data_IF_445144275770
#
_entry.id   IF_445144275770
#
_cell.length_a   1.000
_cell.length_b   1.000
_cell.length_c   1.000
_cell.angle_alpha   90.00
_cell.angle_beta   90.00
_cell.angle_gamma   90.00
#
_symmetry.space_group_name_H-M   'P 1'
#
loop_
_entity.id
_entity.type
_entity.pdbx_description
1 polymer ?
#
# COMPACT_ATOMS: atom_id res chain seq x y z
N UNK A 1 -13.12 -24.02 1.28
CA UNK A 1 -13.26 -23.08 0.84
C UNK A 1 -13.50 -21.65 2.15
N UNK A 2 -13.15 -20.54 1.61
CA UNK A 2 -14.03 -19.71 2.11
C UNK A 2 -15.23 -19.03 1.71
N UNK A 3 -16.16 -19.25 3.08
CA UNK A 3 -17.69 -18.57 2.61
C UNK A 3 -17.72 -17.09 2.37
N UNK A 4 -18.42 -16.85 1.40
CA UNK A 4 -18.09 -14.94 1.13
C UNK A 4 -19.81 -14.90 1.75
N UNK A 5 -18.84 -13.51 2.47
CA UNK A 5 -20.03 -13.09 3.38
C UNK A 5 -20.46 -11.96 3.09
N UNK A 6 -20.11 -11.24 2.19
CA UNK A 6 -20.21 -9.66 1.27
C UNK A 6 -19.59 -9.73 0.16
N UNK A 7 -20.30 -8.55 -0.76
CA UNK A 7 -20.19 -8.70 -2.14
C UNK A 7 -20.20 -7.58 -2.18
N UNK A 8 -19.26 -6.10 -3.19
CA UNK A 8 -19.22 -5.02 -3.07
C UNK A 8 -19.42 -5.17 -4.71
N UNK A 9 -20.42 -4.54 -5.23
CA UNK A 9 -20.77 -3.73 -6.63
C UNK A 9 -20.23 -2.53 -6.52
N UNK A 10 -19.94 -2.14 -7.99
CA UNK A 10 -19.59 -0.91 -8.08
C UNK A 10 -19.87 -0.70 -9.88
N UNK A 11 -20.00 0.15 -10.76
CA UNK A 11 -20.00 0.66 -11.40
C UNK A 11 -18.33 0.24 -11.94
N UNK A 12 -18.39 -0.10 -12.96
CA UNK A 12 -17.48 -0.95 -13.93
C UNK A 12 -16.77 0.65 -14.61
N UNK A 13 -15.25 0.74 -14.28
CA UNK A 13 -14.59 1.58 -14.92
C UNK A 13 -14.14 2.35 -16.32
N UNK A 14 -14.32 2.94 -17.06
CA UNK A 14 -14.31 2.94 -18.40
C UNK A 14 -12.79 3.16 -18.14
N UNK A 15 -11.74 2.81 -18.87
CA UNK A 15 -10.60 2.82 -19.20
C UNK A 15 -10.17 3.32 -19.91
N UNK A 16 -9.54 4.33 -19.98
CA UNK A 16 -8.34 5.21 -20.85
C UNK A 16 -7.35 4.26 -21.75
N UNK A 17 -6.86 4.59 -22.53
CA UNK A 17 -5.69 3.69 -23.34
C UNK A 17 -4.43 4.93 -23.49
N UNK A 18 -3.52 4.23 -23.83
CA UNK A 18 -2.28 4.89 -23.88
C UNK A 18 -2.32 5.32 -25.20
N UNK A 19 -0.95 5.19 -25.84
CA UNK A 19 -1.56 5.60 -27.40
C UNK A 19 -0.72 4.23 -27.86
N UNK A 20 0.55 3.51 -27.37
CA UNK A 20 0.77 2.15 -27.48
C UNK A 20 -0.73 0.96 -27.36
N UNK A 21 -1.75 1.40 -26.77
CA UNK A 21 -3.01 0.41 -27.02
C UNK A 21 -2.70 -0.20 -25.87
N UNK A 22 -2.11 0.12 -24.40
CA UNK A 22 -2.38 -0.48 -23.18
C UNK A 22 -2.96 0.08 -22.69
N UNK A 23 -3.66 0.08 -21.61
CA UNK A 23 -4.51 0.63 -20.32
C UNK A 23 -3.56 1.49 -19.80
N UNK A 24 -3.94 2.86 -19.42
CA UNK A 24 -3.69 3.75 -18.98
C UNK A 24 -3.71 3.67 -17.46
N UNK A 25 -2.57 2.72 -17.05
CA UNK A 25 -2.79 2.45 -15.62
C UNK A 25 -1.15 2.76 -15.35
N UNK A 26 -1.33 3.38 -13.55
CA UNK A 26 0.11 3.56 -13.08
C UNK A 26 -0.25 2.94 -11.91
N UNK A 27 1.20 2.89 -10.80
CA UNK A 27 1.12 2.48 -9.44
C UNK A 27 1.35 4.10 -8.42
N UNK A 28 0.91 3.60 -7.56
CA UNK A 28 1.55 4.90 -6.38
C UNK A 28 1.22 4.50 -4.98
N UNK A 29 2.30 4.16 -4.19
CA UNK A 29 2.77 4.06 -3.11
C UNK A 29 3.21 5.21 -1.92
N UNK A 30 3.03 4.84 -0.74
CA UNK A 30 3.67 5.84 0.29
C UNK A 30 4.05 4.45 1.39
N UNK A 31 5.10 4.59 1.36
CA UNK A 31 5.78 3.47 2.54
C UNK A 31 6.53 4.04 3.45
N UNK A 32 7.41 3.56 4.49
CA UNK A 32 8.53 3.77 5.33
C UNK A 32 10.10 3.05 4.64
N UNK A 33 10.13 4.04 4.25
CA UNK A 33 11.72 3.06 3.58
C UNK A 33 12.44 3.14 5.20
N UNK A 34 13.04 1.67 4.72
CA UNK A 34 14.10 1.13 6.09
C UNK A 34 14.98 1.83 6.52
N UNK A 35 15.78 2.01 5.03
CA UNK A 35 17.55 1.85 4.53
C UNK A 35 17.70 3.50 5.51
N UNK A 36 16.62 4.57 5.04
CA UNK A 36 16.60 6.03 5.25
C UNK A 36 15.76 5.87 6.99
N UNK A 37 14.89 5.55 7.13
CA UNK A 37 13.78 5.87 8.47
C UNK A 37 13.04 7.20 7.93
N UNK A 38 12.64 7.19 6.08
CA UNK A 38 11.83 8.43 6.22
C UNK A 38 10.62 7.41 4.95
N UNK A 39 9.93 8.42 5.12
CA UNK A 39 8.29 8.30 4.01
C UNK A 39 9.01 7.90 3.19
N UNK A 40 8.48 7.51 1.79
CA UNK A 40 8.79 7.63 0.14
C UNK A 40 7.61 7.34 -0.14
N UNK A 41 7.54 8.30 -0.97
CA UNK A 41 6.56 7.67 -1.88
C UNK A 41 7.12 7.39 -3.53
N UNK A 42 6.49 5.84 -3.81
CA UNK A 42 6.91 5.33 -4.85
C UNK A 42 5.99 5.13 -5.97
N UNK A 43 5.88 5.77 -7.13
CA UNK A 43 5.47 5.63 -8.70
C UNK A 43 5.84 4.98 -9.52
N UNK A 44 5.00 4.68 -10.81
CA UNK A 44 4.96 3.96 -11.45
C UNK A 44 4.28 4.29 -12.73
N UNK A 45 4.96 4.16 -14.06
CA UNK A 45 4.05 4.12 -15.17
C UNK A 45 3.61 2.49 -15.69
N UNK A 46 4.11 1.91 -14.99
CA UNK A 46 3.36 0.19 -14.99
C UNK A 46 2.45 -0.04 -13.71
N UNK A 47 1.66 0.06 -14.25
CA UNK A 47 0.30 0.13 -12.90
C UNK A 47 -0.13 -1.72 -13.01
N UNK A 48 -0.97 -2.06 -12.14
CA UNK A 48 -1.73 -2.96 -12.65
C UNK A 48 -0.92 -4.73 -12.62
N UNK A 49 0.52 -4.54 -12.19
CA UNK A 49 0.89 -5.83 -11.74
C UNK A 49 2.20 -5.29 -10.67
N UNK A 50 2.34 -6.75 -10.30
CA UNK A 50 3.63 -6.40 -8.62
C UNK A 50 4.40 -5.48 -8.58
N UNK A 51 4.89 -4.85 -8.40
CA UNK A 51 5.75 -3.67 -8.47
C UNK A 51 7.36 -3.85 -8.36
N UNK A 52 7.46 -4.89 -7.40
CA UNK A 52 8.81 -6.00 -7.47
C UNK A 52 9.49 -6.33 -9.14
N UNK A 53 8.34 -6.95 -9.23
CA UNK A 53 8.56 -7.30 -11.11
C UNK A 53 9.14 -6.50 -11.82
N UNK A 54 8.06 -4.55 -11.84
CA UNK A 54 8.76 -3.50 -12.42
C UNK A 54 10.23 -3.64 -11.81
N UNK A 55 10.34 -3.56 -10.47
CA UNK A 55 11.57 -3.20 -9.78
C UNK A 55 12.93 -3.99 -10.46
N UNK A 56 12.99 -4.87 -10.56
CA UNK A 56 13.82 -5.93 -10.92
C UNK A 56 13.88 -5.95 -12.78
N UNK A 57 13.01 -5.51 -13.33
CA UNK A 57 12.86 -5.96 -14.83
C UNK A 57 13.28 -4.37 -15.79
N UNK A 58 12.30 -3.23 -14.89
CA UNK A 58 12.24 -1.84 -15.67
C UNK A 58 12.28 -1.12 -14.53
N UNK A 59 13.60 -0.81 -13.46
CA UNK A 59 13.45 0.01 -12.61
C UNK A 59 13.81 1.76 -12.70
N UNK A 60 14.18 1.90 -14.17
CA UNK A 60 14.06 2.79 -14.37
C UNK A 60 12.39 3.61 -14.37
N UNK A 61 11.73 2.88 -14.49
CA UNK A 61 10.48 3.09 -14.26
C UNK A 61 9.41 3.86 -13.12
N UNK A 62 10.45 2.91 -12.10
CA UNK A 62 10.25 3.19 -10.62
C UNK A 62 10.72 4.65 -10.25
N UNK A 63 9.89 5.91 -9.93
CA UNK A 63 9.99 7.41 -9.33
C UNK A 63 10.17 7.23 -7.58
N UNK A 64 11.07 7.32 -7.36
CA UNK A 64 10.84 7.57 -5.83
C UNK A 64 11.34 8.78 -5.24
N UNK A 65 10.36 9.43 -4.30
CA UNK A 65 10.71 11.19 -3.62
C UNK A 65 10.30 10.79 -2.62
N UNK A 66 11.41 11.00 -1.63
CA UNK A 66 11.42 10.95 0.03
C UNK A 66 10.86 11.75 0.59
N UNK A 67 10.17 12.13 1.52
CA UNK A 67 9.49 12.87 2.45
C UNK A 67 10.23 12.99 3.50
N UNK A 68 10.72 14.21 3.73
CA UNK A 68 11.36 14.51 5.65
C UNK A 68 10.31 14.76 6.50
N UNK A 69 9.92 13.74 7.39
CA UNK A 69 9.19 13.66 8.52
C UNK A 69 9.00 15.01 9.08
N UNK A 70 9.36 15.78 9.59
CA UNK A 70 9.80 17.61 10.33
C UNK A 70 9.46 18.40 9.47
N UNK A 71 9.06 18.36 8.02
CA UNK A 71 8.53 19.35 7.30
C UNK A 71 7.30 19.20 6.24
N UNK A 72 7.40 17.62 6.52
CA UNK A 72 6.12 16.83 5.69
C UNK A 72 6.11 17.09 4.51
N UNK A 73 5.08 16.41 3.48
CA UNK A 73 5.26 16.37 1.89
C UNK A 73 4.64 17.92 1.13
N UNK A 74 6.01 18.69 0.97
CA UNK A 74 6.27 19.51 -0.14
C UNK A 74 5.62 19.71 -1.33
N UNK A 75 4.63 20.79 -2.05
CA UNK A 75 3.98 20.97 -2.89
C UNK A 75 5.09 20.71 -4.37
N UNK A 76 5.92 20.63 -4.35
CA UNK A 76 6.87 20.45 -4.96
C UNK A 76 7.61 18.90 -5.55
N UNK A 77 6.94 18.31 -4.38
CA UNK A 77 7.36 17.12 -4.43
C UNK A 77 6.17 16.34 -5.26
N UNK A 78 5.17 16.47 -4.44
CA UNK A 78 3.81 16.29 -5.03
C UNK A 78 3.83 16.47 -7.02
N UNK A 79 4.19 17.27 -7.28
CA UNK A 79 4.50 17.83 -8.18
C UNK A 79 5.76 17.23 -9.30
N UNK A 80 6.61 16.91 -8.61
CA UNK A 80 7.80 15.93 -9.17
C UNK A 80 6.79 14.51 -9.85
N UNK A 81 6.18 14.20 -8.92
CA UNK A 81 5.62 12.52 -9.16
C UNK A 81 4.94 12.88 -10.21
N UNK A 82 3.78 13.70 -10.16
CA UNK A 82 3.01 14.00 -11.20
C UNK A 82 3.69 14.06 -13.07
N UNK A 83 4.94 15.19 -12.87
CA UNK A 83 6.04 14.93 -14.36
C UNK A 83 6.44 13.93 -14.24
N UNK A 84 6.79 12.81 -13.24
CA UNK A 84 7.50 11.73 -13.57
C UNK A 84 6.43 10.40 -14.09
N UNK A 85 5.73 10.71 -13.71
CA UNK A 85 3.99 9.90 -14.34
C UNK A 85 3.94 10.50 -15.79
N UNK A 86 4.71 11.69 -16.16
CA UNK A 86 3.90 12.06 -17.58
C UNK A 86 2.64 12.77 -17.64
N UNK A 87 1.91 13.03 -16.49
CA UNK A 87 1.07 14.14 -16.13
C UNK A 87 0.95 15.09 -17.03
N UNK A 88 0.65 15.62 -17.63
CA UNK A 88 0.08 17.62 -17.73
C UNK A 88 -1.41 17.44 -18.19
N UNK A 89 -1.61 19.34 -18.04
CA UNK A 89 -2.87 19.83 -18.06
C UNK A 89 -3.41 19.13 -16.50
N UNK A 90 -4.78 18.81 -16.66
CA UNK A 90 -6.33 18.70 -15.52
C UNK A 90 -5.61 17.54 -14.68
N UNK A 91 -4.80 16.65 -15.27
CA UNK A 91 -4.27 15.26 -14.88
C UNK A 91 -2.88 15.36 -14.17
N UNK A 92 -2.83 16.39 -14.64
CA UNK A 92 -1.27 16.88 -13.61
C UNK A 92 -1.85 17.43 -12.20
N UNK A 93 -3.33 18.18 -12.00
CA UNK A 93 -3.39 18.83 -11.15
C UNK A 93 -4.20 18.05 -10.13
N UNK A 94 -4.83 16.72 -10.69
CA UNK A 94 -5.47 16.06 -10.12
C UNK A 94 -4.21 14.99 -9.47
N UNK A 95 -3.37 14.95 -10.06
CA UNK A 95 -2.67 13.71 -9.36
C UNK A 95 -1.72 14.63 -8.40
N UNK A 96 -1.82 15.67 -8.50
CA UNK A 96 -0.79 16.83 -7.40
C UNK A 96 -1.83 16.41 -6.26
N UNK A 97 -2.85 16.94 -6.27
CA UNK A 97 -4.29 16.92 -5.17
C UNK A 97 -4.36 15.46 -4.78
N UNK A 98 -4.19 13.98 -5.34
CA UNK A 98 -4.23 13.05 -4.78
C UNK A 98 -3.24 12.44 -4.22
N UNK A 99 -2.18 12.72 -4.90
CA UNK A 99 -1.04 12.41 -3.90
C UNK A 99 -0.66 13.28 -2.02
N UNK A 100 -0.96 14.62 -2.35
CA UNK A 100 -0.95 15.53 -1.39
C UNK A 100 -2.14 14.92 -0.16
N UNK A 101 -3.17 14.41 -0.66
CA UNK A 101 -4.25 14.20 0.38
C UNK A 101 -3.90 12.42 0.30
N UNK A 102 -3.58 11.81 -0.12
CA UNK A 102 -2.65 9.87 0.47
C UNK A 102 -1.76 10.37 1.20
N UNK A 103 -0.69 11.18 1.29
CA UNK A 103 0.01 11.64 2.37
C UNK A 103 -0.23 11.92 3.25
N UNK A 104 -1.21 13.18 3.31
CA UNK A 104 -2.11 13.53 4.83
C UNK A 104 -2.69 12.55 5.56
N UNK A 105 -3.53 11.48 4.23
CA UNK A 105 -3.90 10.33 4.87
C UNK A 105 -3.22 9.35 5.68
N UNK A 106 -1.93 8.92 5.02
CA UNK A 106 -0.69 7.68 5.74
C UNK A 106 -0.19 8.35 6.68
N UNK A 107 -0.32 10.08 6.83
CA UNK A 107 0.06 10.66 8.04
C UNK A 107 -0.23 10.63 9.30
N UNK A 108 -1.65 10.85 8.87
CA UNK A 108 -2.15 11.68 10.14
C UNK A 108 -3.30 9.95 10.67
N UNK A 109 -3.60 8.78 9.72
CA UNK A 109 -3.96 7.90 10.07
C UNK A 109 -2.94 6.79 10.56
N UNK A 110 -1.86 6.83 10.51
CA UNK A 110 0.25 6.25 11.02
C UNK A 110 -0.44 4.97 10.24
N UNK A 111 -0.54 4.86 8.64
CA UNK A 111 -0.64 4.23 8.14
C UNK A 111 0.96 3.54 7.49
N UNK A 112 1.45 2.25 8.28
CA UNK A 112 2.62 1.57 7.39
C UNK A 112 2.75 1.73 6.20
N UNK A 113 1.75 1.55 5.23
CA UNK A 113 1.06 1.33 3.96
C UNK A 113 0.42 1.74 3.35
N UNK A 114 0.28 2.96 2.29
CA UNK A 114 -0.93 3.01 0.94
C UNK A 114 -0.13 2.72 -0.08
N UNK A 115 -0.97 1.96 -0.96
CA UNK A 115 -0.56 1.24 -2.42
C UNK A 115 -1.85 1.74 -3.18
N UNK A 116 -1.35 2.58 -4.06
CA UNK A 116 -3.03 1.96 -5.01
C UNK A 116 -2.39 1.69 -6.43
N UNK A 117 -2.82 0.43 -6.76
CA UNK A 117 -2.63 -0.25 -7.87
C UNK A 117 -3.96 -1.08 -8.77
N UNK A 118 -4.24 -0.27 -9.41
CA UNK A 118 -3.50 0.52 -10.53
C UNK A 118 -4.43 1.81 -10.10
N UNK A 119 -3.84 2.94 -10.13
CA UNK A 119 -4.32 3.95 -10.36
C UNK A 119 -4.72 4.29 -11.65
N UNK A 120 -5.68 4.39 -11.98
CA UNK A 120 -6.09 4.85 -13.41
C UNK A 120 -6.27 5.88 -13.91
N UNK A 121 -6.38 6.28 -15.70
CA UNK A 121 -6.77 7.46 -16.06
C UNK A 121 -8.27 6.93 -16.97
N UNK A 122 -9.11 7.61 -16.55
CA UNK A 122 -10.76 7.32 -17.46
C UNK A 122 -10.46 8.14 -18.92
N UNK A 123 -11.18 7.30 -19.26
CA UNK A 123 -11.78 7.81 -21.12
C UNK A 123 -12.11 9.42 -20.74
N UNK A 124 -12.32 9.62 -19.83
CA UNK A 124 -13.02 10.87 -19.27
C UNK A 124 -11.77 11.94 -19.17
N UNK A 125 -10.42 11.72 -18.84
CA UNK A 125 -9.63 12.36 -18.41
C UNK A 125 -9.21 12.04 -16.65
N UNK A 126 -10.19 11.62 -16.32
CA UNK A 126 -9.80 11.74 -14.59
C UNK A 126 -8.86 10.10 -13.72
N UNK A 127 -8.52 10.78 -13.16
CA UNK A 127 -7.71 9.94 -11.66
C UNK A 127 -8.49 9.60 -11.22
N UNK A 128 -8.28 7.82 -11.34
CA UNK A 128 -9.01 7.13 -10.08
C UNK A 128 -8.18 6.53 -9.94
N UNK A 129 -8.23 6.16 -8.22
CA UNK A 129 -7.98 4.88 -7.55
C UNK A 129 -9.13 3.56 -7.56
N UNK A 130 -8.54 2.37 -8.46
CA UNK A 130 -9.16 1.01 -8.65
C UNK A 130 -9.12 0.70 -7.53
N UNK A 131 -8.40 0.09 -6.98
CA UNK A 131 -8.06 -0.26 -5.86
C UNK A 131 -6.91 0.49 -4.74
N UNK A 132 -7.24 0.00 -3.69
CA UNK A 132 -5.86 0.26 -2.78
C UNK A 132 -5.57 -0.88 -1.48
N UNK A 133 -4.40 -0.55 -1.23
CA UNK A 133 -4.18 -1.70 -0.01
C UNK A 133 -3.70 -0.47 0.85
N UNK A 134 -4.68 -0.79 1.78
CA UNK A 134 -3.66 0.23 3.25
C UNK A 134 -3.76 -0.34 4.25
N UNK A 135 -2.46 -0.59 4.77
CA UNK A 135 -1.59 -1.40 6.54
C UNK A 135 -1.61 0.11 7.13
N UNK A 136 -1.82 -0.24 8.80
CA UNK A 136 -1.83 1.00 9.58
C UNK A 136 -1.00 0.25 10.36
N UNK A 137 -0.19 1.17 10.99
CA UNK A 137 0.68 0.47 12.35
C UNK A 137 -0.09 0.03 13.71
N UNK A 138 0.14 -1.01 13.57
CA UNK A 138 -0.58 -1.87 15.14
C UNK A 138 0.04 -0.61 16.08
N UNK A 139 1.05 -0.12 16.31
CA UNK A 139 1.16 0.11 17.92
C UNK A 139 0.78 1.44 17.42
N UNK A 140 0.01 2.24 16.85
CA UNK A 140 -0.67 3.16 16.81
C UNK A 140 -2.23 3.23 16.60
N UNK A 141 -3.02 2.08 16.78
CA UNK A 141 -3.97 1.89 16.58
C UNK A 141 -4.97 2.20 17.89
N UNK A 142 -4.35 2.31 18.48
CA UNK A 142 -5.00 3.08 20.20
C UNK A 142 -5.43 4.39 20.56
N UNK A 143 -5.26 5.04 19.24
CA UNK A 143 -5.58 6.07 18.87
C UNK A 143 -6.32 6.03 17.99
N UNK A 144 -6.88 5.33 16.97
CA UNK A 144 -7.54 5.09 16.00
C UNK A 144 -8.92 3.97 16.10
N UNK A 145 -9.74 4.47 17.06
CA UNK A 145 -10.89 3.30 17.09
C UNK A 145 -11.89 3.42 15.74
N UNK A 146 -11.51 4.26 14.96
CA UNK A 146 -12.86 4.18 13.53
C UNK A 146 -11.85 3.33 12.62
N UNK A 147 -10.47 3.11 12.48
CA UNK A 147 -9.94 2.04 12.02
C UNK A 147 -10.16 0.67 12.37
N UNK A 148 -9.97 0.94 14.22
CA UNK A 148 -10.02 -0.55 14.60
C UNK A 148 -11.59 -1.01 14.48
N UNK A 149 -12.52 -0.27 14.30
CA UNK A 149 -14.27 -0.69 13.76
C UNK A 149 -14.18 -1.03 12.56
N UNK A 150 -12.98 -0.99 11.25
CA UNK A 150 -13.11 -1.65 10.50
C UNK A 150 -12.89 -3.11 9.93
N UNK A 151 -12.11 -3.80 11.19
CA UNK A 151 -11.79 -5.10 11.31
C UNK A 151 -12.98 -5.93 11.17
N UNK A 152 -12.53 -6.64 10.30
CA UNK A 152 -13.56 -7.96 10.04
C UNK A 152 -13.01 -8.94 10.46
N UNK A 153 -13.69 -9.51 12.01
CA UNK A 153 -13.26 -10.67 12.25
C UNK A 153 -13.72 -12.20 11.19
N UNK A 154 -14.94 -12.14 10.57
CA UNK A 154 -14.54 -13.18 9.55
C UNK A 154 -13.86 -14.05 8.67
N UNK A 155 -13.07 -12.41 8.14
CA UNK A 155 -11.87 -12.97 7.13
C UNK A 155 -10.84 -13.50 7.73
N UNK A 156 -10.46 -13.39 8.97
CA UNK A 156 -8.88 -13.55 10.12
C UNK A 156 -9.19 -14.96 10.39
N UNK A 157 -8.43 -15.40 10.52
CA UNK A 157 -8.03 -16.90 11.13
C UNK A 157 -8.29 -17.06 12.80
N UNK A 158 -9.29 -18.05 13.07
CA UNK A 158 -9.98 -18.17 14.43
C UNK A 158 -9.12 -17.92 15.39
N UNK A 159 -7.27 -18.70 14.91
CA UNK A 159 -6.57 -19.05 15.85
C UNK A 159 -6.22 -17.66 16.30
N UNK A 160 -5.92 -16.63 15.26
CA UNK A 160 -5.37 -15.13 15.24
C UNK A 160 -5.86 -14.71 16.12
N UNK A 161 -7.32 -14.90 15.94
CA UNK A 161 -8.45 -13.96 16.78
C UNK A 161 -8.17 -14.22 18.53
N UNK A 162 -7.90 -15.73 18.49
CA UNK A 162 -8.19 -16.20 19.90
C UNK A 162 -6.69 -15.92 20.86
N UNK A 163 -5.83 -15.74 19.82
CA UNK A 163 -4.43 -15.22 20.21
C UNK A 163 -4.43 -14.00 20.92
N UNK A 164 -5.14 -12.98 19.89
CA UNK A 164 -5.41 -11.59 19.81
C UNK A 164 -5.88 -10.93 21.21
N UNK A 165 -7.01 -11.47 21.79
CA UNK A 165 -7.48 -11.26 23.42
C UNK A 165 -6.96 -11.52 24.48
N UNK A 166 -5.38 -12.31 24.39
CA UNK A 166 -4.43 -12.46 25.24
C UNK A 166 -2.96 -11.50 24.72
N UNK A 167 -3.11 -10.36 23.79
CA UNK A 167 -2.15 -9.68 23.38
C UNK A 167 -0.90 -10.26 22.51
N UNK A 168 -1.41 -11.61 22.22
CA UNK A 168 -0.21 -12.78 21.67
C UNK A 168 -0.40 -12.42 20.23
N UNK A 169 0.68 -12.46 19.48
CA UNK A 169 0.47 -12.75 17.54
C UNK A 169 0.73 -14.25 17.20
N UNK A 170 -0.46 -14.63 16.41
CA UNK A 170 -0.33 -15.61 15.95
C UNK A 170 -0.27 -16.20 14.36
N UNK A 171 0.91 -16.46 13.55
CA UNK A 171 1.08 -16.98 12.64
C UNK A 171 0.71 -18.48 12.59
N UNK A 172 -0.15 -19.08 11.39
CA UNK A 172 -0.23 -20.18 10.73
C UNK A 172 0.71 -20.34 9.91
N UNK A 173 1.85 -21.06 9.49
CA UNK A 173 2.73 -21.56 8.50
C UNK A 173 2.27 -23.26 8.16
N UNK A 174 2.71 -23.32 7.12
CA UNK A 174 2.46 -24.79 6.66
C UNK A 174 3.62 -25.44 7.01
N UNK A 175 3.63 -26.68 8.10
CA UNK A 175 4.83 -27.36 8.75
C UNK A 175 4.25 -28.03 9.92
N UNK A 176 5.19 -29.05 10.53
CA UNK A 176 5.02 -29.78 11.78
C UNK A 176 5.60 -29.27 13.24
N UNK A 177 6.77 -28.21 12.55
CA UNK A 177 7.23 -27.63 13.77
C UNK A 177 6.55 -26.31 14.24
N UNK A 178 6.49 -25.95 15.69
CA UNK A 178 5.93 -24.51 16.25
C UNK A 178 6.57 -24.19 17.33
N UNK A 179 6.95 -22.78 16.98
CA UNK A 179 7.87 -21.94 17.93
C UNK A 179 7.01 -20.98 18.86
N UNK A 180 7.30 -21.26 19.87
CA UNK A 180 6.99 -20.50 20.80
C UNK A 180 7.91 -19.26 21.65
N UNK A 181 7.62 -18.19 21.28
CA UNK A 181 8.86 -17.11 21.16
C UNK A 181 8.50 -15.54 21.90
N UNK A 182 9.92 -14.85 22.57
CA UNK A 182 9.36 -13.98 23.12
C UNK A 182 9.70 -12.72 21.74
N UNK A 183 8.81 -12.53 21.56
CA UNK A 183 9.08 -10.72 19.90
C UNK A 183 9.58 -11.70 18.45
N UNK A 184 9.29 -10.52 17.65
CA UNK A 184 9.11 -11.47 16.35
C UNK A 184 10.62 -11.46 15.65
N UNK A 185 11.56 -10.73 16.05
CA UNK A 185 13.27 -10.94 16.17
C UNK A 185 13.87 -12.46 16.19
N UNK A 186 13.31 -12.82 17.28
CA UNK A 186 13.49 -14.09 17.69
C UNK A 186 13.10 -15.34 16.96
N UNK A 187 11.51 -15.13 17.00
CA UNK A 187 11.13 -15.80 15.37
C UNK A 187 11.49 -16.00 14.67
N UNK A 188 11.87 -15.19 13.95
CA UNK A 188 12.33 -15.19 12.71
C UNK A 188 14.11 -15.48 12.68
N UNK A 189 14.62 -15.17 13.58
CA UNK A 189 16.30 -16.27 13.55
C UNK A 189 15.77 -17.43 13.97
N UNK A 190 14.94 -18.07 14.89
CA UNK A 190 14.64 -19.51 14.94
C UNK A 190 14.29 -20.08 13.42
N UNK A 191 13.09 -19.67 12.59
CA UNK A 191 12.57 -20.00 12.31
C UNK A 191 13.70 -20.18 10.61
N UNK A 192 15.22 -18.96 10.74
CA UNK A 192 16.08 -19.08 9.76
C UNK A 192 16.99 -20.50 9.90
N UNK A 193 17.29 -20.57 11.43
CA UNK A 193 17.86 -21.98 11.49
C UNK A 193 17.06 -22.92 11.71
N UNK A 194 16.05 -23.23 11.62
CA UNK A 194 15.19 -24.69 11.24
C UNK A 194 15.08 -24.41 9.79
N UNK A 195 15.22 -23.45 8.93
CA UNK A 195 15.57 -23.69 7.64
C UNK A 195 16.72 -24.41 7.05
N UNK A 196 17.63 -24.03 7.59
CA UNK A 196 19.09 -24.50 7.65
C UNK A 196 19.64 -25.68 8.24
#
# INVERSE_FOLDING_TARGET
>A
GRKVQTIYFTEAANLGKRPDGRDDEYYLAILLDRATSFPVIVASTEGGMEIEHVAHHTPEKIFKVQVDPAVGLQAFQARQIAFSLGFSGDLFKQCVTLVTKLYQFYWEKDCAMVEVNPLLVTKEGKLLALDAKVSFDDNALFRHPDVVALRDLNEEDAKEIEASKFGLSYIALDGNIACLVNGAGLAMSTMDIIQH
#
